data_IF_468127179962
#
_entry.id   IF_468127179962
#
_cell.length_a   1.000
_cell.length_b   1.000
_cell.length_c   1.000
_cell.angle_alpha   90.00
_cell.angle_beta   90.00
_cell.angle_gamma   90.00
#
_symmetry.space_group_name_H-M   'P 1'
#
loop_
_entity.id
_entity.type
_entity.pdbx_description
1 polymer ?
#
# COMPACT_ATOMS: atom_id res chain seq x y z
N UNK A 1 29.44 -38.24 -19.80
CA UNK A 1 28.22 -38.01 -18.85
C UNK A 1 28.06 -36.80 -18.61
N UNK A 2 27.31 -35.81 -19.29
CA UNK A 2 27.29 -34.48 -19.25
C UNK A 2 26.57 -34.20 -18.10
N UNK A 3 27.13 -33.73 -17.08
CA UNK A 3 26.48 -32.86 -15.76
C UNK A 3 25.40 -31.67 -16.03
N UNK A 4 23.88 -32.12 -16.05
CA UNK A 4 23.28 -31.27 -16.35
C UNK A 4 23.01 -29.98 -14.92
N UNK A 5 24.15 -28.79 -15.13
CA UNK A 5 23.81 -27.72 -14.83
C UNK A 5 22.56 -27.17 -14.49
N UNK A 6 21.62 -27.62 -14.09
CA UNK A 6 20.22 -26.81 -13.32
C UNK A 6 20.82 -25.38 -12.47
N UNK A 7 21.26 -24.40 -13.61
CA UNK A 7 21.17 -23.18 -13.08
C UNK A 7 19.68 -22.57 -12.90
N UNK A 8 19.27 -22.82 -11.29
CA UNK A 8 18.14 -21.78 -10.59
C UNK A 8 18.28 -20.37 -11.16
N UNK A 9 18.32 -20.26 -12.31
CA UNK A 9 17.53 -18.65 -12.25
C UNK A 9 16.04 -19.01 -11.95
N UNK A 10 15.87 -18.69 -10.28
CA UNK A 10 14.57 -17.92 -9.83
C UNK A 10 14.16 -17.33 -9.92
N UNK A 11 14.25 -16.45 -11.49
CA UNK A 11 14.02 -15.22 -11.66
C UNK A 11 12.97 -14.28 -10.72
N UNK A 12 13.38 -13.51 -10.36
CA UNK A 12 12.50 -12.82 -9.45
C UNK A 12 12.07 -12.05 -10.51
N UNK A 13 10.83 -12.81 -11.60
CA UNK A 13 10.03 -11.86 -12.33
C UNK A 13 9.47 -10.22 -11.48
N UNK A 14 9.12 -10.74 -10.09
CA UNK A 14 8.40 -9.66 -10.06
C UNK A 14 8.87 -8.64 -9.31
N UNK A 15 10.28 -9.12 -9.02
CA UNK A 15 11.47 -7.80 -8.94
C UNK A 15 11.68 -7.27 -9.81
N UNK A 16 11.98 -7.60 -11.07
CA UNK A 16 12.14 -7.02 -12.72
C UNK A 16 11.05 -6.11 -12.55
N UNK A 17 9.59 -6.76 -12.49
CA UNK A 17 8.81 -5.96 -13.30
C UNK A 17 8.04 -4.56 -12.46
N UNK A 18 8.30 -4.70 -10.63
CA UNK A 18 8.56 -3.49 -9.63
C UNK A 18 9.64 -2.38 -10.21
N UNK A 19 11.07 -3.35 -10.50
CA UNK A 19 12.00 -2.27 -10.75
C UNK A 19 11.86 -1.08 -12.08
N UNK A 20 10.92 -2.11 -12.88
CA UNK A 20 10.48 -1.51 -14.05
C UNK A 20 9.63 -0.33 -13.80
N UNK A 21 8.48 -0.93 -13.58
CA UNK A 21 7.59 0.35 -12.91
C UNK A 21 7.78 1.09 -12.20
N UNK A 22 8.97 0.96 -11.43
CA UNK A 22 9.54 2.14 -10.06
C UNK A 22 10.51 3.22 -11.41
N UNK A 23 11.17 3.11 -12.16
CA UNK A 23 11.39 3.49 -13.22
C UNK A 23 10.43 4.43 -14.34
N UNK A 24 9.25 3.69 -14.43
CA UNK A 24 8.54 4.27 -15.28
C UNK A 24 7.41 5.91 -14.43
N UNK A 25 7.26 5.51 -13.40
CA UNK A 25 6.76 6.30 -12.51
C UNK A 25 7.87 7.28 -11.79
N UNK A 26 9.11 7.39 -11.74
CA UNK A 26 10.13 8.20 -12.01
C UNK A 26 10.41 9.21 -12.55
N UNK A 27 9.71 8.89 -14.06
CA UNK A 27 9.62 9.94 -14.89
C UNK A 27 8.83 10.78 -15.04
N UNK A 28 7.77 10.56 -14.30
CA UNK A 28 6.11 11.40 -14.20
C UNK A 28 6.57 12.69 -13.50
N UNK A 29 6.35 14.09 -13.88
CA UNK A 29 6.46 15.19 -12.72
C UNK A 29 5.46 15.55 -12.25
N UNK A 30 5.88 15.99 -10.71
CA UNK A 30 4.87 16.45 -9.69
C UNK A 30 4.06 17.12 -10.23
N UNK A 31 2.72 17.59 -9.24
CA UNK A 31 1.61 18.28 -10.16
C UNK A 31 2.19 19.68 -8.78
N UNK A 32 1.47 20.62 -9.15
CA UNK A 32 1.47 21.71 -7.99
C UNK A 32 0.23 21.55 -7.49
N UNK A 33 -0.38 22.22 -5.99
CA UNK A 33 -1.42 22.65 -5.25
C UNK A 33 -2.53 23.05 -6.44
N UNK A 34 -2.18 24.14 -7.40
CA UNK A 34 -3.07 24.76 -8.19
C UNK A 34 -3.56 23.83 -9.28
N UNK A 35 -2.90 23.04 -9.50
CA UNK A 35 -3.57 22.31 -10.99
C UNK A 35 -4.01 20.97 -10.37
N UNK A 36 -3.59 20.46 -8.66
CA UNK A 36 -4.51 19.79 -7.94
C UNK A 36 -5.73 20.16 -8.17
N UNK A 37 -6.20 21.56 -7.59
CA UNK A 37 -7.61 21.98 -7.88
C UNK A 37 -8.04 21.90 -8.90
N UNK A 38 -7.22 22.05 -10.08
CA UNK A 38 -8.07 22.13 -11.03
C UNK A 38 -8.35 20.88 -12.03
N UNK A 39 -7.86 19.98 -11.88
CA UNK A 39 -7.97 18.65 -11.78
C UNK A 39 -8.82 17.98 -11.58
N UNK A 40 -9.32 18.72 -9.81
CA UNK A 40 -10.22 17.79 -9.35
C UNK A 40 -11.65 18.32 -9.91
N UNK A 41 -11.92 19.38 -10.14
CA UNK A 41 -12.83 20.33 -10.71
C UNK A 41 -12.95 19.16 -12.43
N UNK A 42 -12.15 18.90 -12.92
CA UNK A 42 -12.43 18.64 -14.21
C UNK A 42 -12.90 17.05 -13.95
N UNK A 43 -12.78 16.22 -12.76
CA UNK A 43 -12.90 14.78 -12.37
C UNK A 43 -14.07 15.42 -12.19
N UNK A 44 -15.07 15.59 -11.36
CA UNK A 44 -15.67 15.87 -11.11
C UNK A 44 -17.08 16.54 -11.65
N UNK A 45 -16.88 16.90 -12.97
CA UNK A 45 -16.93 17.07 -14.72
C UNK A 45 -17.30 15.82 -15.34
N UNK A 46 -16.45 14.24 -14.70
CA UNK A 46 -16.42 13.40 -15.46
C UNK A 46 -15.43 13.17 -16.53
N UNK A 47 -14.16 14.19 -16.17
CA UNK A 47 -12.64 14.08 -17.31
C UNK A 47 -12.19 12.85 -16.56
N UNK A 48 -12.33 11.49 -17.77
CA UNK A 48 -10.89 10.74 -17.32
C UNK A 48 -9.50 11.12 -17.95
N UNK A 49 -9.42 11.82 -18.30
CA UNK A 49 -7.65 12.34 -18.28
C UNK A 49 -7.40 13.02 -17.64
N UNK A 50 -8.17 13.73 -16.71
CA UNK A 50 -7.64 14.57 -15.19
C UNK A 50 -7.72 13.26 -14.49
N UNK A 51 -8.45 12.56 -14.43
CA UNK A 51 -8.32 11.42 -13.19
C UNK A 51 -7.01 10.60 -13.29
N UNK A 52 -6.39 10.82 -14.59
CA UNK A 52 -5.76 9.66 -15.14
C UNK A 52 -4.19 10.25 -14.55
N UNK A 53 -4.20 11.46 -15.37
CA UNK A 53 -3.18 12.52 -14.32
C UNK A 53 -2.79 12.93 -13.25
N UNK A 54 -4.41 13.04 -12.25
CA UNK A 54 -3.88 13.20 -11.09
C UNK A 54 -3.32 11.95 -10.68
N UNK A 55 -3.87 10.98 -10.27
CA UNK A 55 -3.34 9.70 -10.33
C UNK A 55 -2.30 9.33 -11.13
N UNK A 56 -1.37 9.40 -12.07
CA UNK A 56 -0.14 9.22 -12.37
C UNK A 56 1.01 10.25 -11.60
N UNK A 57 0.87 11.08 -11.16
CA UNK A 57 1.41 12.34 -10.73
C UNK A 57 1.82 11.74 -9.02
N UNK A 58 0.76 10.82 -8.22
CA UNK A 58 0.45 10.60 -6.99
C UNK A 58 1.74 8.60 -6.82
N UNK A 59 1.47 8.30 -7.79
CA UNK A 59 1.97 6.55 -7.88
C UNK A 59 3.42 6.43 -7.25
N UNK A 60 3.85 7.52 -7.22
CA UNK A 60 5.37 7.07 -6.15
C UNK A 60 4.66 7.17 -4.65
N UNK A 61 3.99 8.03 -4.30
CA UNK A 61 3.51 8.03 -3.01
C UNK A 61 2.57 6.87 -2.81
N UNK A 62 1.73 6.01 -3.18
CA UNK A 62 1.38 4.53 -3.43
C UNK A 62 2.49 3.58 -2.85
N UNK A 63 3.71 3.88 -3.95
CA UNK A 63 4.97 2.90 -3.16
C UNK A 63 5.29 3.06 -1.86
N UNK A 64 5.55 4.22 -1.12
CA UNK A 64 6.32 4.84 0.02
C UNK A 64 4.87 4.46 1.08
N UNK A 65 3.68 4.04 0.82
CA UNK A 65 2.69 3.74 1.75
C UNK A 65 2.70 2.07 1.51
N UNK A 66 3.06 1.33 0.28
CA UNK A 66 2.68 -0.03 0.17
C UNK A 66 4.34 -0.57 0.82
N UNK A 67 5.02 -0.24 1.15
CA UNK A 67 6.73 -0.56 0.83
C UNK A 67 6.67 -0.75 3.06
N UNK A 68 5.55 -0.24 3.59
CA UNK A 68 5.23 0.18 4.97
C UNK A 68 4.69 -1.06 5.78
N UNK A 69 4.00 -1.78 4.61
CA UNK A 69 3.05 -3.55 4.62
C UNK A 69 4.00 -4.33 4.09
N UNK A 70 5.37 -4.27 3.33
CA UNK A 70 6.04 -5.68 2.92
C UNK A 70 5.80 -6.68 4.46
N UNK A 71 6.50 -7.73 3.98
CA UNK A 71 6.06 -8.84 4.80
C UNK A 71 4.62 -9.59 5.35
N UNK A 72 3.89 -8.89 5.19
CA UNK A 72 2.25 -9.07 6.32
C UNK A 72 1.46 -10.38 5.20
N UNK A 73 2.35 -11.21 4.11
CA UNK A 73 1.62 -12.42 3.38
C UNK A 73 0.83 -12.04 2.24
N UNK A 74 1.08 -10.43 1.48
CA UNK A 74 1.66 -10.19 0.08
C UNK A 74 2.47 -9.72 -0.68
N UNK A 75 3.09 -9.77 -1.41
CA UNK A 75 3.78 -9.22 -2.30
C UNK A 75 3.63 -7.97 -2.35
N UNK A 76 5.15 -7.02 -2.62
CA UNK A 76 5.13 -5.54 -3.09
C UNK A 76 3.95 -4.81 -4.08
N UNK A 77 4.33 -6.01 -5.22
CA UNK A 77 3.73 -5.72 -6.53
C UNK A 77 1.78 -5.71 -6.26
N UNK A 78 1.13 -6.53 -5.55
CA UNK A 78 -0.03 -7.00 -5.05
C UNK A 78 -0.08 -6.01 -4.17
N UNK A 79 0.89 -5.31 -3.30
CA UNK A 79 0.73 -4.05 -2.17
C UNK A 79 -0.17 -2.81 -3.04
N UNK A 80 1.16 -2.31 -3.94
CA UNK A 80 1.46 -1.39 -4.81
C UNK A 80 -0.19 -1.22 -5.78
N UNK A 81 -0.69 -2.66 -6.30
CA UNK A 81 -1.79 -2.98 -7.14
C UNK A 81 -3.17 -2.25 -5.87
N UNK A 82 -3.33 -2.80 -5.04
CA UNK A 82 -4.00 -2.22 -4.48
C UNK A 82 -4.39 -1.15 -3.76
N UNK A 83 -3.01 -0.27 -3.31
CA UNK A 83 -2.86 0.74 -3.06
C UNK A 83 -3.21 1.56 -4.12
N UNK A 84 -3.21 1.46 -5.34
CA UNK A 84 -3.62 2.48 -6.83
C UNK A 84 -4.87 2.20 -6.57
N UNK A 85 -5.46 1.09 -6.52
CA UNK A 85 -7.19 0.95 -6.59
C UNK A 85 -7.62 1.99 -5.30
N UNK A 86 -6.85 1.70 -4.41
CA UNK A 86 -7.30 2.78 -2.89
C UNK A 86 -7.18 4.14 -3.42
N UNK A 87 -6.17 4.83 -3.92
CA UNK A 87 -5.90 6.41 -4.84
C UNK A 87 -6.70 6.78 -6.05
N UNK A 88 -6.78 5.51 -7.00
CA UNK A 88 -8.20 6.04 -7.90
C UNK A 88 -9.57 6.50 -6.90
N UNK A 89 -10.00 5.34 -6.53
CA UNK A 89 -11.03 5.78 -5.57
C UNK A 89 -11.01 7.19 -4.38
N UNK A 90 -10.22 7.30 -4.36
CA UNK A 90 -9.89 8.59 -3.83
C UNK A 90 -9.63 9.81 -4.41
N UNK A 91 -9.51 9.78 -5.75
CA UNK A 91 -9.10 10.88 -6.81
C UNK A 91 -10.29 11.06 -7.30
N UNK A 92 -11.47 10.23 -7.21
CA UNK A 92 -13.40 10.28 -7.71
C UNK A 92 -13.78 11.00 -6.72
N UNK A 93 -13.12 10.99 -5.24
CA UNK A 93 -14.36 11.39 -4.06
C UNK A 93 -13.81 12.38 -3.78
N UNK A 94 -12.09 13.19 -4.49
CA UNK A 94 -11.81 13.92 -3.30
C UNK A 94 -12.47 15.59 -3.74
N UNK A 95 -12.60 16.34 -2.42
CA UNK A 95 -13.15 17.53 -2.59
C UNK A 95 -12.15 18.77 -2.59
N UNK A 96 -11.65 19.44 -3.47
CA UNK A 96 -10.80 20.81 -3.73
C UNK A 96 -11.48 21.93 -2.51
N UNK A 97 -12.95 21.72 -1.85
CA UNK A 97 -13.09 23.02 -1.35
C UNK A 97 -12.85 23.09 0.15
N UNK A 98 -12.51 21.65 0.48
CA UNK A 98 -12.31 21.20 1.77
C UNK A 98 -10.66 21.92 2.07
N UNK A 99 -9.80 22.57 1.35
CA UNK A 99 -8.51 23.10 1.55
C UNK A 99 -7.11 22.91 1.89
N UNK A 100 -7.59 21.12 1.67
CA UNK A 100 -6.38 19.84 2.09
C UNK A 100 -5.65 19.59 0.82
N UNK A 101 -4.63 19.26 0.69
CA UNK A 101 -4.08 18.60 -0.43
C UNK A 101 -4.84 17.04 -0.10
N UNK A 102 -4.67 17.00 -2.15
CA UNK A 102 -4.92 15.85 -2.33
C UNK A 102 -4.43 14.64 -1.53
N UNK A 103 -3.31 14.24 -1.20
CA UNK A 103 -2.13 13.56 -0.89
C UNK A 103 -2.40 13.13 0.66
N UNK A 104 -2.95 14.05 1.27
CA UNK A 104 -3.52 13.68 2.67
C UNK A 104 -5.05 12.98 2.95
N UNK A 105 -5.56 13.47 1.92
CA UNK A 105 -6.86 12.24 1.48
C UNK A 105 -6.67 11.09 1.36
N UNK A 106 -5.73 11.02 0.01
CA UNK A 106 -5.48 9.69 -0.92
C UNK A 106 -4.84 8.55 0.26
N UNK A 107 -3.70 9.35 1.26
CA UNK A 107 -3.72 8.29 2.28
C UNK A 107 -4.35 7.17 3.26
N UNK A 108 -5.62 7.93 3.54
CA UNK A 108 -6.80 6.97 4.36
C UNK A 108 -7.09 5.97 3.59
N UNK A 109 -7.39 6.09 1.94
CA UNK A 109 -7.98 5.52 0.97
C UNK A 109 -6.78 4.42 0.70
N UNK A 110 -5.34 5.04 0.15
CA UNK A 110 -4.58 3.80 -0.02
C UNK A 110 -4.51 3.07 0.86
N UNK A 111 -4.01 3.30 2.72
CA UNK A 111 -4.00 2.26 3.56
C UNK A 111 -5.29 1.28 4.18
N UNK A 112 -6.43 1.97 3.56
CA UNK A 112 -7.78 1.04 3.53
C UNK A 112 -7.73 -0.14 2.70
N UNK A 113 -7.40 0.31 1.36
CA UNK A 113 -7.39 -0.71 0.08
C UNK A 113 -6.40 -1.29 0.49
N UNK A 114 -5.02 -1.61 1.02
CA UNK A 114 -4.00 -2.36 1.21
C UNK A 114 -4.43 -2.86 2.70
N UNK A 115 -5.50 -2.39 3.63
CA UNK A 115 -5.10 -3.48 4.59
C UNK A 115 -6.56 -4.48 4.69
N UNK A 116 -7.38 -4.32 3.60
CA UNK A 116 -8.69 -5.01 3.21
C UNK A 116 -7.98 -6.25 2.48
N UNK A 117 -7.08 -5.76 1.28
CA UNK A 117 -6.35 -6.85 0.36
C UNK A 117 -5.28 -8.02 1.52
N UNK A 118 -4.89 -7.34 2.39
CA UNK A 118 -4.03 -7.78 3.49
C UNK A 118 -4.82 -9.33 4.60
N UNK A 119 -6.04 -8.11 4.68
CA UNK A 119 -7.17 -9.22 5.11
C UNK A 119 -7.53 -10.35 4.62
N UNK A 120 -8.22 -9.93 3.24
CA UNK A 120 -8.38 -11.27 2.34
C UNK A 120 -8.16 -11.99 1.54
N UNK A 121 -6.28 -11.64 1.06
CA UNK A 121 -5.86 -12.75 0.54
C UNK A 121 -4.18 -12.83 1.24
N UNK A 122 -3.82 -12.02 2.30
CA UNK A 122 -2.95 -12.69 2.98
C UNK A 122 -2.45 -13.63 4.45
N UNK A 123 -4.00 -14.32 3.91
CA UNK A 123 -3.91 -15.53 5.19
C UNK A 123 -4.15 -16.68 3.95
N UNK A 124 -3.36 -17.82 4.32
CA UNK A 124 -3.72 -19.13 3.57
C UNK A 124 -5.19 -19.55 3.91
N UNK A 125 -6.19 -19.48 5.01
CA UNK A 125 -7.25 -18.77 5.48
C UNK A 125 -8.25 -18.24 5.29
N UNK A 126 -9.17 -17.50 4.31
CA UNK A 126 -9.69 -16.69 4.61
C UNK A 126 -10.92 -16.47 5.62
N UNK A 127 -10.73 -15.53 6.66
CA UNK A 127 -11.13 -15.42 7.80
C UNK A 127 -12.75 -14.24 7.65
N UNK A 128 -13.94 -14.40 7.83
CA UNK A 128 -14.69 -13.14 7.96
C UNK A 128 -14.24 -11.95 8.27
N UNK A 129 -14.75 -10.51 7.90
CA UNK A 129 -14.24 -9.38 8.21
C UNK A 129 -14.18 -9.07 9.59
N UNK A 130 -15.64 -9.73 10.02
CA UNK A 130 -15.70 -9.06 11.32
C UNK A 130 -15.15 -9.65 12.48
N UNK A 131 -14.65 -11.39 12.28
CA UNK A 131 -14.00 -11.89 12.84
C UNK A 131 -12.37 -11.54 12.71
N UNK A 132 -12.21 -10.46 11.98
CA UNK A 132 -10.56 -10.15 11.98
C UNK A 132 -10.42 -9.08 12.99
N UNK A 133 -11.10 -8.29 13.73
CA UNK A 133 -11.10 -7.40 14.40
C UNK A 133 -10.98 -7.78 16.12
N UNK A 134 -11.36 -9.33 15.67
CA UNK A 134 -11.38 -9.97 17.11
C UNK A 134 -10.31 -10.78 17.11
N UNK A 135 -9.57 -11.43 16.80
CA UNK A 135 -8.27 -11.92 15.91
C UNK A 135 -7.42 -11.53 16.35
N UNK A 136 -7.48 -9.81 15.92
CA UNK A 136 -6.39 -9.05 16.42
C UNK A 136 -6.38 -8.65 17.50
N UNK A 137 -7.50 -8.29 18.20
CA UNK A 137 -7.24 -7.74 19.55
C UNK A 137 -7.14 -9.31 20.44
N UNK A 138 -7.58 -9.85 20.01
CA UNK A 138 -7.24 -11.18 20.99
C UNK A 138 -5.52 -11.76 20.75
N UNK A 139 -4.86 -11.50 19.46
CA UNK A 139 -3.30 -11.65 19.46
C UNK A 139 -2.97 -10.31 20.25
N UNK A 140 -3.00 -9.34 20.27
CA UNK A 140 -2.60 -8.20 21.17
C UNK A 140 -2.73 -8.60 22.42
N UNK A 141 -3.93 -9.01 22.64
CA UNK A 141 -3.56 -9.40 24.56
C UNK A 141 -3.40 -9.99 24.65
N UNK A 142 -2.67 -11.85 23.93
CA UNK A 142 -1.71 -12.54 24.12
C UNK A 142 -0.34 -12.18 24.36
N UNK A 143 0.29 -11.22 23.59
CA UNK A 143 1.51 -10.77 23.00
C UNK A 143 1.63 -9.53 23.89
N UNK A 144 0.72 -8.88 24.77
CA UNK A 144 1.32 -8.01 26.11
C UNK A 144 2.08 -8.48 26.94
N UNK A 145 1.31 -9.60 27.71
CA UNK A 145 2.13 -10.45 29.01
C UNK A 145 3.42 -10.14 28.39
N UNK A 146 4.04 -11.60 27.41
CA UNK A 146 5.19 -11.83 26.99
C UNK A 146 6.55 -10.60 26.86
N UNK A 147 6.03 -9.72 26.11
CA UNK A 147 6.63 -8.40 26.21
C UNK A 147 7.00 -7.74 27.88
N UNK A 148 6.30 -7.72 28.59
CA UNK A 148 6.49 -7.07 30.42
C UNK A 148 7.58 -7.84 30.67
N UNK A 149 7.00 -9.53 30.80
CA UNK A 149 8.23 -10.15 31.48
C UNK A 149 9.65 -10.29 30.90
N UNK A 150 9.75 -10.25 29.53
CA UNK A 150 11.19 -9.70 29.19
C UNK A 150 11.81 -8.78 29.51
N UNK A 151 11.03 -7.29 29.66
CA UNK A 151 11.75 -6.23 30.09
C UNK A 151 12.20 -6.46 31.44
N UNK A 152 11.39 -6.97 32.59
CA UNK A 152 11.72 -7.17 33.88
C UNK A 152 12.48 -8.17 34.69
N UNK A 153 12.63 -9.19 33.98
CA UNK A 153 14.04 -10.02 34.02
C UNK A 153 15.58 -9.23 33.31
N UNK A 154 14.87 -8.24 32.43
CA UNK A 154 16.69 -7.44 32.06
C UNK A 154 17.02 -6.32 33.25
N UNK A 155 16.21 -5.68 33.91
CA UNK A 155 16.07 -4.92 35.24
C UNK A 155 16.58 -5.88 36.13
N UNK A 156 16.54 -7.46 36.35
CA UNK A 156 16.95 -8.26 37.23
C UNK A 156 18.10 -8.95 37.45
N UNK A 157 18.91 -8.43 36.46
CA UNK A 157 20.41 -8.90 35.80
C UNK A 157 21.26 -7.49 36.24
N UNK A 158 21.05 -6.80 36.52
CA UNK A 158 21.90 -5.58 37.12
C UNK A 158 21.80 -4.86 38.23
#
# INVERSE_FOLDING_TARGET
>A
MRQLKIATQITNRDSQAVEKYLQEISKISMITPEEETILAQKIKMGDQRALDKLVQANLRFVVSVAKQYQHQGLSLSDLINEGNLGLIKAAQRFDETKGFKFISYAVWWIRQSILQALAEQGRLVRLPQNKIGTYNKANKAYTWPSNRNMRESHQLKN
#
